data_IF_576586951383
#
_entry.id   IF_576586951383
#
_cell.length_a   1.000
_cell.length_b   1.000
_cell.length_c   1.000
_cell.angle_alpha   90.00
_cell.angle_beta   90.00
_cell.angle_gamma   90.00
#
_symmetry.space_group_name_H-M   'P 1'
#
loop_
_entity.id
_entity.type
_entity.pdbx_description
1 polymer ?
#
# COMPACT_ATOMS: atom_id res chain seq x y z
N UNK A 1 -9.62 7.92 -34.54
CA UNK A 1 -9.96 7.86 -33.09
C UNK A 1 -9.23 8.16 -32.13
N UNK A 2 -10.01 8.72 -31.00
CA UNK A 2 -9.77 9.38 -29.75
C UNK A 2 -10.13 8.78 -28.94
N UNK A 3 -8.68 8.05 -28.26
CA UNK A 3 -8.88 7.01 -27.20
C UNK A 3 -8.67 7.83 -26.02
N UNK A 4 -9.12 7.93 -24.39
CA UNK A 4 -8.77 8.72 -23.66
C UNK A 4 -7.63 7.92 -22.86
N UNK A 5 -7.25 8.54 -22.29
CA UNK A 5 -5.66 8.07 -21.70
C UNK A 5 -6.94 7.34 -20.33
N UNK A 6 -7.55 7.66 -19.60
CA UNK A 6 -8.65 6.99 -18.55
C UNK A 6 -10.05 7.80 -18.40
N UNK A 7 -10.84 7.05 -18.24
CA UNK A 7 -12.64 7.21 -18.00
C UNK A 7 -13.06 6.49 -17.27
N UNK A 8 -13.29 7.06 -15.87
CA UNK A 8 -13.65 6.53 -14.47
C UNK A 8 -15.10 5.83 -15.10
N UNK A 9 -15.14 4.83 -14.36
CA UNK A 9 -16.51 4.40 -14.44
C UNK A 9 -17.81 4.82 -13.59
N UNK A 10 -18.53 5.88 -13.28
CA UNK A 10 -19.32 6.36 -12.52
C UNK A 10 -20.54 5.64 -12.15
N UNK A 11 -21.28 5.17 -10.91
CA UNK A 11 -22.33 4.74 -10.82
C UNK A 11 -23.17 5.65 -10.86
N UNK A 12 -25.01 5.09 -11.49
CA UNK A 12 -25.74 5.79 -11.82
C UNK A 12 -25.78 6.81 -10.47
N UNK A 13 -26.12 6.18 -9.15
CA UNK A 13 -26.76 6.85 -8.16
C UNK A 13 -25.69 7.71 -7.39
N UNK A 14 -24.52 7.97 -7.54
CA UNK A 14 -23.13 9.23 -6.92
C UNK A 14 -23.68 10.02 -6.28
N UNK A 15 -24.99 10.92 -7.51
CA UNK A 15 -25.44 11.76 -6.87
C UNK A 15 -26.21 11.79 -5.65
N UNK A 16 -27.41 10.96 -5.61
CA UNK A 16 -27.85 10.54 -4.92
C UNK A 16 -27.06 10.25 -3.16
N UNK A 17 -25.77 9.46 -3.37
CA UNK A 17 -24.79 9.22 -2.24
C UNK A 17 -23.79 10.64 -1.99
N UNK A 18 -23.41 11.38 -2.84
CA UNK A 18 -22.49 12.44 -2.15
C UNK A 18 -23.93 13.42 -1.42
N UNK A 19 -24.84 13.49 -1.88
CA UNK A 19 -26.13 14.35 -1.41
C UNK A 19 -26.29 14.14 0.01
N UNK A 20 -25.99 12.78 0.40
CA UNK A 20 -27.00 12.24 1.62
C UNK A 20 -25.76 12.49 2.31
N UNK A 21 -24.58 12.06 2.15
CA UNK A 21 -23.15 12.97 2.84
C UNK A 21 -23.21 14.23 3.09
N UNK A 22 -23.58 15.00 2.24
CA UNK A 22 -23.28 16.06 2.44
C UNK A 22 -24.31 16.98 3.67
N UNK A 23 -25.56 16.60 2.89
CA UNK A 23 -26.93 16.97 3.97
C UNK A 23 -27.04 16.64 5.43
N UNK A 24 -26.19 15.37 5.42
CA UNK A 24 -26.06 15.38 7.00
C UNK A 24 -25.15 16.21 8.12
N UNK A 25 -24.28 16.87 6.99
CA UNK A 25 -23.19 17.91 7.96
C UNK A 25 -22.50 17.52 8.44
N UNK A 26 -21.85 15.87 8.09
CA UNK A 26 -20.64 15.21 9.05
C UNK A 26 -19.90 15.06 7.45
N UNK A 27 -18.81 15.73 7.88
CA UNK A 27 -17.98 15.96 6.41
C UNK A 27 -16.14 15.28 6.32
N UNK A 28 -16.38 14.81 7.73
CA UNK A 28 -15.15 14.29 8.30
C UNK A 28 -15.16 12.52 8.52
N UNK A 29 -14.21 12.06 9.23
CA UNK A 29 -13.84 10.62 9.05
C UNK A 29 -15.15 10.54 9.91
N UNK A 30 -16.29 9.44 9.96
CA UNK A 30 -17.46 9.18 10.56
C UNK A 30 -18.20 7.72 10.01
N UNK A 31 -19.00 7.80 10.61
CA UNK A 31 -19.76 6.53 9.84
C UNK A 31 -19.42 5.71 8.08
N UNK A 32 -19.88 6.69 8.07
CA UNK A 32 -19.04 6.02 5.73
C UNK A 32 -18.01 5.50 5.76
N UNK A 33 -16.87 6.57 6.47
CA UNK A 33 -15.51 5.98 6.23
C UNK A 33 -15.59 4.70 7.59
N UNK A 34 -16.17 4.24 8.32
CA UNK A 34 -16.14 3.38 9.26
C UNK A 34 -16.56 2.13 8.19
N UNK A 35 -17.72 2.14 7.86
CA UNK A 35 -18.08 1.55 6.70
C UNK A 35 -17.82 1.30 5.80
N UNK A 36 -16.86 2.03 5.17
CA UNK A 36 -15.82 1.44 3.63
C UNK A 36 -14.72 0.59 4.05
N UNK A 37 -14.39 1.47 5.37
CA UNK A 37 -13.06 0.44 5.84
C UNK A 37 -13.60 -1.16 6.28
N UNK A 38 -14.87 -1.25 6.73
CA UNK A 38 -15.65 -2.74 6.98
C UNK A 38 -15.70 -3.43 6.04
N UNK A 39 -15.98 -2.55 4.73
CA UNK A 39 -16.38 -3.37 3.35
C UNK A 39 -15.37 -3.73 2.65
N UNK A 40 -14.17 -3.26 2.56
CA UNK A 40 -12.67 -3.35 2.31
C UNK A 40 -12.00 -4.11 2.66
N UNK A 41 -12.09 -4.27 4.70
CA UNK A 41 -11.72 -5.73 5.15
C UNK A 41 -12.12 -6.46 4.67
N UNK A 42 -13.12 -6.96 4.82
CA UNK A 42 -14.09 -7.98 4.24
C UNK A 42 -13.49 -8.45 2.98
N UNK A 43 -13.52 -7.36 1.84
CA UNK A 43 -13.31 -7.62 0.53
C UNK A 43 -11.74 -8.32 0.48
N UNK A 44 -10.53 -7.39 1.35
CA UNK A 44 -9.51 -7.99 1.12
C UNK A 44 -8.96 -9.01 1.62
N UNK A 45 -9.89 -9.33 2.67
CA UNK A 45 -9.30 -10.50 3.67
C UNK A 45 -8.47 -9.92 5.09
N UNK A 46 -8.33 -8.37 5.25
CA UNK A 46 -7.40 -7.95 6.35
C UNK A 46 -8.08 -8.02 7.33
N UNK A 47 -8.14 -7.57 8.58
CA UNK A 47 -8.33 -7.73 9.77
C UNK A 47 -8.75 -6.55 10.60
N UNK A 48 -7.47 -5.78 9.55
CA UNK A 48 -8.13 -3.75 9.79
C UNK A 48 -7.51 -3.25 8.59
N UNK A 49 -8.51 -2.33 8.20
CA UNK A 49 -8.36 -1.25 7.24
C UNK A 49 -8.06 -0.15 7.82
N UNK A 50 -7.57 0.84 7.10
CA UNK A 50 -7.55 2.40 7.76
C UNK A 50 -7.84 3.27 6.38
N UNK A 51 -8.53 3.90 6.53
CA UNK A 51 -8.70 4.96 4.90
C UNK A 51 -7.76 6.20 5.43
N UNK A 52 -7.11 6.35 4.36
CA UNK A 52 -6.32 7.91 4.15
C UNK A 52 -6.71 8.56 2.74
N UNK A 53 -6.10 9.33 2.70
CA UNK A 53 -5.96 10.58 1.53
C UNK A 53 -5.27 9.89 0.19
N UNK A 54 -4.50 9.20 0.34
CA UNK A 54 -3.72 8.32 -0.75
C UNK A 54 -3.28 7.03 -0.51
N UNK A 55 -2.74 6.56 -1.17
CA UNK A 55 -1.55 5.41 -1.42
C UNK A 55 -0.26 5.74 -0.55
N UNK A 56 0.03 6.95 -0.82
CA UNK A 56 1.70 7.63 -0.25
C UNK A 56 1.35 7.97 0.94
N UNK A 57 0.09 8.55 1.63
CA UNK A 57 -0.21 8.51 2.94
C UNK A 57 0.14 7.70 3.12
N UNK A 58 -0.37 6.28 3.15
CA UNK A 58 -0.60 4.91 3.15
C UNK A 58 1.26 4.12 3.78
N UNK A 59 1.63 4.34 2.72
CA UNK A 59 3.62 4.05 2.94
C UNK A 59 4.34 4.98 3.95
N UNK A 60 3.99 5.73 4.01
CA UNK A 60 4.35 6.33 4.89
C UNK A 60 4.06 6.31 6.50
N UNK A 61 2.55 6.35 6.43
CA UNK A 61 2.49 6.52 7.87
C UNK A 61 2.55 4.74 8.30
N UNK A 62 3.05 3.64 7.49
CA UNK A 62 2.93 2.23 8.08
C UNK A 62 4.73 2.71 8.73
N UNK A 63 5.51 2.99 7.59
CA UNK A 63 6.80 3.62 8.42
C UNK A 63 6.94 4.02 9.44
N UNK A 64 6.55 5.35 9.53
CA UNK A 64 6.36 6.32 10.63
C UNK A 64 6.08 5.39 11.94
N UNK A 65 4.41 4.47 11.80
CA UNK A 65 4.07 3.77 12.75
C UNK A 65 5.07 2.83 13.49
N UNK A 66 5.76 1.95 12.38
CA UNK A 66 7.17 1.56 12.35
C UNK A 66 8.25 1.66 13.14
N UNK A 67 7.90 3.34 13.71
CA UNK A 67 9.22 3.96 13.89
C UNK A 67 10.75 3.85 13.16
N UNK A 68 10.18 3.58 12.03
CA UNK A 68 11.71 3.77 11.11
C UNK A 68 12.36 5.00 10.82
N UNK A 69 13.65 5.06 10.53
CA UNK A 69 14.48 6.45 10.93
C UNK A 69 15.53 6.54 10.09
N UNK A 70 15.65 7.79 10.48
CA UNK A 70 17.53 8.19 9.48
C UNK A 70 18.43 7.07 9.79
N UNK A 71 19.19 6.52 8.90
CA UNK A 71 20.10 5.69 8.93
C UNK A 71 19.51 3.78 9.26
N UNK A 72 17.97 4.00 8.82
CA UNK A 72 17.69 2.42 8.37
C UNK A 72 17.65 2.65 6.66
N UNK A 73 17.30 1.30 6.34
CA UNK A 73 17.42 1.28 4.92
C UNK A 73 15.96 0.78 4.28
N UNK A 74 15.74 0.47 3.48
CA UNK A 74 14.40 -0.11 2.93
C UNK A 74 14.86 -0.39 1.29
N UNK A 75 14.31 -1.39 0.66
CA UNK A 75 14.35 -2.37 -0.87
C UNK A 75 13.19 -1.52 -1.56
N UNK A 76 13.81 -1.23 -2.44
CA UNK A 76 12.54 -1.04 -3.41
C UNK A 76 12.95 -1.17 -5.00
N UNK A 77 11.83 -1.66 -5.82
CA UNK A 77 12.32 -1.45 -7.43
C UNK A 77 12.37 -0.08 -7.93
N UNK A 78 13.75 -0.41 -8.91
CA UNK A 78 13.66 0.66 -9.72
C UNK A 78 12.38 1.36 -10.09
N UNK A 79 11.95 0.14 -11.14
CA UNK A 79 10.59 1.08 -11.71
C UNK A 79 9.08 0.97 -10.46
N UNK A 80 8.78 1.79 -10.03
CA UNK A 80 7.75 2.45 -9.28
C UNK A 80 7.39 3.94 -9.65
N UNK A 81 6.42 4.27 -8.95
CA UNK A 81 6.21 5.68 -8.66
C UNK A 81 6.96 6.19 -7.53
N UNK A 82 7.07 7.56 -7.81
CA UNK A 82 8.17 8.02 -6.75
C UNK A 82 7.51 8.14 -5.29
N UNK A 83 6.79 8.00 -5.19
CA UNK A 83 6.15 7.63 -3.56
C UNK A 83 6.40 6.29 -3.21
N UNK A 84 7.30 5.79 -3.61
CA UNK A 84 7.35 4.66 -2.77
C UNK A 84 8.97 4.43 -2.56
N UNK A 85 9.67 5.52 -3.23
CA UNK A 85 10.75 5.93 -2.83
C UNK A 85 10.79 6.88 -1.61
N UNK A 86 9.84 8.08 -1.88
CA UNK A 86 10.21 9.39 -1.40
C UNK A 86 9.42 8.73 0.68
N UNK A 87 8.22 8.12 0.24
CA UNK A 87 7.66 7.54 1.88
C UNK A 87 8.66 7.46 2.92
N UNK A 88 10.17 6.80 2.52
CA UNK A 88 11.10 6.40 3.09
C UNK A 88 11.71 7.48 3.64
N UNK A 89 11.90 8.42 2.36
CA UNK A 89 13.57 9.52 2.37
C UNK A 89 13.05 10.40 3.37
N UNK A 90 11.22 10.94 3.64
CA UNK A 90 10.61 11.57 4.14
C UNK A 90 11.18 11.24 5.76
N UNK A 91 11.32 9.96 6.11
CA UNK A 91 11.61 9.67 7.49
C UNK A 91 12.79 9.63 7.62
N UNK A 92 13.88 10.50 7.10
CA UNK A 92 15.54 10.14 6.58
C UNK A 92 16.15 8.71 6.05
N UNK A 93 15.31 7.68 5.84
CA UNK A 93 15.69 6.45 5.26
C UNK A 93 16.39 5.85 4.33
N UNK A 94 17.38 5.58 3.67
CA UNK A 94 17.94 5.51 2.63
C UNK A 94 17.11 4.03 1.68
N UNK A 95 17.04 4.26 0.53
CA UNK A 95 16.20 3.43 -0.36
C UNK A 95 17.76 2.59 -1.41
N UNK A 96 17.78 1.21 -0.94
CA UNK A 96 17.85 0.21 -1.90
C UNK A 96 17.58 0.05 -3.08
N UNK A 97 17.81 0.08 -4.63
CA UNK A 97 17.12 0.02 -5.04
C UNK A 97 17.42 -1.34 -5.96
N UNK A 98 16.54 -2.12 -6.40
CA UNK A 98 16.27 -4.01 -6.90
C UNK A 98 15.77 -3.64 -8.25
N UNK A 99 16.49 -4.01 -8.87
CA UNK A 99 16.46 -4.22 -10.63
C UNK A 99 15.47 -4.55 -10.79
N UNK A 100 14.13 -4.58 -11.95
CA UNK A 100 13.68 -5.52 -12.59
C UNK A 100 13.91 -6.79 -12.96
N UNK A 101 12.93 -8.15 -13.27
CA UNK A 101 13.07 -8.87 -13.87
C UNK A 101 13.53 -8.95 -15.12
N UNK A 102 14.53 -9.57 -16.19
CA UNK A 102 14.99 -9.20 -17.48
C UNK A 102 13.88 -8.93 -18.44
N UNK A 103 12.73 -10.16 -18.15
CA UNK A 103 11.59 -10.45 -18.99
C UNK A 103 10.17 -9.76 -18.11
N UNK A 104 10.11 -8.39 -17.32
CA UNK A 104 9.38 -8.18 -16.43
C UNK A 104 9.52 -7.07 -16.11
N UNK A 105 8.49 -6.37 -15.17
CA UNK A 105 8.45 -5.60 -14.75
C UNK A 105 8.50 -5.45 -13.27
N UNK A 106 8.31 -6.76 -12.54
CA UNK A 106 8.42 -6.66 -11.02
C UNK A 106 9.90 -6.93 -10.53
N UNK A 107 10.03 -6.49 -9.13
CA UNK A 107 11.47 -6.89 -8.27
C UNK A 107 11.69 -8.33 -8.98
N UNK A 108 13.51 -8.30 -9.01
CA UNK A 108 14.29 -9.30 -9.22
C UNK A 108 14.52 -9.97 -7.73
N UNK A 109 14.02 -10.90 -7.14
CA UNK A 109 14.17 -11.39 -6.12
C UNK A 109 15.34 -12.41 -5.59
N UNK A 110 16.17 -12.44 -6.82
CA UNK A 110 17.76 -13.07 -6.79
C UNK A 110 18.45 -12.28 -6.18
N UNK A 111 18.37 -10.88 -6.06
CA UNK A 111 19.64 -10.12 -5.10
C UNK A 111 19.09 -9.95 -4.18
N UNK A 112 17.33 -9.88 -3.84
CA UNK A 112 17.18 -9.18 -2.23
C UNK A 112 18.15 -9.97 -1.27
N UNK A 113 18.37 -11.13 -1.09
CA UNK A 113 18.92 -11.79 0.04
C UNK A 113 20.31 -11.63 0.53
N UNK A 114 20.89 -11.40 -0.96
CA UNK A 114 22.55 -10.78 -0.78
C UNK A 114 22.74 -9.45 -0.60
N UNK A 115 21.83 -8.49 -1.21
CA UNK A 115 21.60 -7.15 0.03
C UNK A 115 21.69 -6.57 1.19
N UNK A 116 20.42 -8.28 1.49
CA UNK A 116 20.05 -8.08 3.36
C UNK A 116 21.16 -8.58 4.01
N UNK A 117 22.52 -9.64 3.33
CA UNK A 117 23.16 -9.81 4.15
C UNK A 117 24.27 -9.25 4.32
N UNK A 118 24.61 -8.06 3.24
CA UNK A 118 25.34 -7.35 2.88
C UNK A 118 25.26 -5.89 3.90
N UNK A 119 23.98 -5.69 4.20
CA UNK A 119 23.42 -4.35 4.83
C UNK A 119 22.83 -5.15 5.96
N UNK A 120 23.54 -4.76 7.17
CA UNK A 120 22.36 -5.03 7.74
C UNK A 120 21.07 -3.62 8.82
N UNK A 121 21.22 -2.78 7.91
CA UNK A 121 20.54 -1.11 8.44
C UNK A 121 18.83 -1.42 6.96
N UNK A 122 19.07 -2.77 6.07
CA UNK A 122 17.86 -3.41 5.81
C UNK A 122 16.88 -3.62 6.23
N UNK A 123 15.62 -2.64 6.67
CA UNK A 123 14.35 -3.20 7.71
C UNK A 123 13.13 -3.50 7.01
N UNK A 124 13.05 -3.07 5.43
CA UNK A 124 11.93 -2.71 5.28
C UNK A 124 11.83 -3.40 3.82
N UNK A 125 11.39 -4.36 2.97
CA UNK A 125 11.14 -4.59 1.95
C UNK A 125 9.73 -3.66 1.50
N UNK A 126 9.72 -2.99 0.15
CA UNK A 126 8.53 -2.64 -0.98
C UNK A 126 8.39 -2.85 -1.87
N UNK A 127 8.07 -4.06 -2.24
CA UNK A 127 7.05 -4.62 -3.47
C UNK A 127 5.94 -3.55 -4.27
N UNK A 128 6.07 -3.05 -5.55
CA UNK A 128 5.58 -2.44 -5.99
C UNK A 128 4.75 -3.39 -6.88
N UNK A 129 3.46 -3.45 -7.47
CA UNK A 129 2.50 -4.16 -8.38
C UNK A 129 2.64 -3.65 -9.57
N UNK A 130 3.32 -3.26 -10.28
CA UNK A 130 3.50 -2.31 -11.06
C UNK A 130 2.20 -3.13 -12.15
N UNK A 131 1.24 -2.23 -13.11
CA UNK A 131 0.36 -2.44 -13.88
C UNK A 131 -0.21 -3.12 -13.02
N UNK A 132 -0.83 -3.61 -11.66
CA UNK A 132 -1.55 -4.74 -11.26
C UNK A 132 -0.92 -6.12 -11.54
N UNK A 133 0.29 -6.59 -12.13
CA UNK A 133 1.10 -7.63 -12.06
C UNK A 133 1.20 -8.13 -10.32
N UNK A 134 1.01 -9.19 -9.76
CA UNK A 134 1.85 -9.22 -8.52
C UNK A 134 3.35 -9.68 -8.51
N UNK A 135 3.50 -9.05 -7.40
CA UNK A 135 5.06 -10.04 -6.82
C UNK A 135 5.09 -11.16 -6.63
N UNK A 136 5.71 -12.41 -6.24
CA UNK A 136 6.05 -13.14 -5.84
C UNK A 136 6.41 -12.95 -4.16
N UNK A 137 4.85 -13.07 -3.52
CA UNK A 137 4.79 -12.04 -2.31
C UNK A 137 5.10 -13.70 -1.41
N UNK A 138 4.96 -14.94 -1.39
CA UNK A 138 5.15 -15.92 -0.91
C UNK A 138 6.34 -15.76 -0.67
N UNK A 139 7.64 -15.89 -1.66
CA UNK A 139 9.31 -15.98 -1.35
C UNK A 139 9.61 -14.90 -1.00
N UNK A 140 8.77 -13.39 -1.18
CA UNK A 140 9.34 -12.24 -0.33
C UNK A 140 9.33 -12.19 1.21
N UNK A 141 7.58 -12.56 1.58
CA UNK A 141 7.26 -12.73 2.64
C UNK A 141 8.53 -13.69 3.86
N UNK A 142 8.89 -14.74 2.92
CA UNK A 142 9.81 -16.15 3.58
C UNK A 142 11.19 -15.21 3.80
N UNK A 143 11.66 -14.39 2.57
CA UNK A 143 12.52 -13.84 2.92
C UNK A 143 12.66 -12.88 4.61
N UNK A 144 11.35 -12.09 3.77
CA UNK A 144 11.17 -11.06 5.07
C UNK A 144 11.06 -12.24 6.55
N UNK A 145 10.63 -12.69 7.08
CA UNK A 145 10.78 -13.56 8.21
C UNK A 145 11.97 -14.12 8.59
N UNK A 146 12.73 -14.77 7.51
CA UNK A 146 13.85 -15.08 7.32
C UNK A 146 14.78 -14.21 8.29
N UNK A 147 14.72 -12.90 7.87
CA UNK A 147 15.65 -11.96 8.18
C UNK A 147 14.91 -10.82 9.08
N UNK A 148 13.57 -11.12 9.75
CA UNK A 148 12.83 -9.80 10.94
C UNK A 148 12.57 -8.59 9.94
N UNK A 149 12.99 -8.45 8.28
CA UNK A 149 12.33 -7.56 7.99
C UNK A 149 10.50 -6.85 7.85
N UNK A 150 10.33 -5.78 7.66
CA UNK A 150 8.74 -5.69 7.47
C UNK A 150 8.99 -5.28 5.73
N UNK A 151 7.40 -6.10 5.63
CA UNK A 151 7.05 -6.29 4.48
C UNK A 151 5.36 -5.14 4.09
N UNK A 152 5.64 -3.68 3.27
CA UNK A 152 5.34 -2.89 2.90
C UNK A 152 4.49 -2.83 1.58
N UNK A 153 3.72 -3.65 1.02
CA UNK A 153 3.24 -3.59 -0.43
C UNK A 153 2.69 -2.41 -0.86
N UNK A 154 3.29 -1.55 -1.78
CA UNK A 154 2.93 -0.70 -2.43
C UNK A 154 1.57 -1.47 -3.98
N UNK A 155 0.40 -1.66 -3.94
CA UNK A 155 -0.47 -2.02 -4.29
C UNK A 155 -1.42 -1.03 -5.16
N UNK A 156 -0.65 -0.06 -5.38
CA UNK A 156 -2.07 1.45 -5.84
C UNK A 156 -2.05 0.80 -7.30
N UNK A 157 -1.90 -0.10 -8.35
CA UNK A 157 -2.42 -0.05 -9.26
C UNK A 157 -3.38 -2.35 -8.91
N UNK A 158 -3.00 -2.74 -7.86
CA UNK A 158 -3.13 -4.21 -7.58
C UNK A 158 -4.01 -4.48 -6.55
N UNK A 159 -5.46 -3.45 -6.38
CA UNK A 159 -6.72 -3.71 -5.17
C UNK A 159 -7.32 -5.16 -5.83
N UNK A 160 -7.66 -5.15 -6.81
CA UNK A 160 -8.35 -6.69 -7.10
C UNK A 160 -7.49 -7.76 -6.89
N UNK A 161 -6.23 -7.75 -7.16
CA UNK A 161 -5.31 -8.71 -7.63
C UNK A 161 -4.76 -9.35 -6.10
N UNK A 162 -4.94 -8.56 -5.21
CA UNK A 162 -4.15 -8.20 -3.25
C UNK A 162 -5.29 -9.75 -2.96
N UNK A 163 -6.12 -10.14 -3.62
CA UNK A 163 -7.23 -10.90 -2.84
C UNK A 163 -6.11 -12.62 -2.27
N UNK A 164 -5.24 -13.03 -2.86
CA UNK A 164 -4.31 -14.47 -3.26
C UNK A 164 -3.72 -15.27 -2.04
N UNK A 165 -3.49 -14.66 -1.18
CA UNK A 165 -2.46 -15.25 -0.63
C UNK A 165 -3.29 -15.19 1.18
N UNK A 166 -2.64 -15.51 2.15
CA UNK A 166 -2.84 -16.45 3.22
C UNK A 166 -2.83 -15.34 4.31
N UNK A 167 -3.05 -13.57 4.04
CA UNK A 167 -2.48 -12.60 4.26
C UNK A 167 -2.83 -12.21 6.10
N UNK A 168 -3.65 -12.93 6.47
CA UNK A 168 -4.27 -12.59 7.65
C UNK A 168 -3.33 -13.15 8.45
N UNK A 169 -2.33 -14.15 8.12
CA UNK A 169 -1.27 -14.76 9.24
C UNK A 169 0.37 -13.87 9.47
N UNK A 170 0.27 -12.51 8.33
CA UNK A 170 1.28 -12.11 8.60
C UNK A 170 1.13 -10.80 9.10
N UNK A 171 2.11 -10.34 10.45
CA UNK A 171 2.00 -9.63 11.58
C UNK A 171 2.50 -8.45 10.64
N UNK A 172 3.51 -8.78 10.59
CA UNK A 172 4.98 -8.02 10.25
C UNK A 172 4.89 -7.38 8.74
N UNK A 173 3.75 -7.30 8.49
CA UNK A 173 3.28 -6.77 7.00
C UNK A 173 2.09 -5.70 6.81
N UNK A 174 2.09 -5.07 5.55
CA UNK A 174 0.99 -4.00 5.53
C UNK A 174 1.37 -3.73 3.87
N UNK A 175 -0.29 -3.52 3.20
CA UNK A 175 -0.18 -3.34 1.71
C UNK A 175 -1.17 -1.70 1.78
N UNK A 176 -0.53 -0.49 1.21
CA UNK A 176 -1.21 0.39 0.52
C UNK A 176 -1.83 0.34 -0.46
N UNK A 177 -3.20 1.02 -0.64
CA UNK A 177 -3.93 1.24 -1.80
C UNK A 177 -4.06 2.61 -2.11
N UNK A 178 -4.07 2.53 -3.71
CA UNK A 178 -4.84 4.54 -4.14
C UNK A 178 -5.73 3.91 -4.50
N UNK A 179 -7.14 4.82 -4.48
CA UNK A 179 -8.06 4.88 -5.06
C UNK A 179 -8.25 6.71 -5.40
N UNK A 180 -6.95 7.19 -6.24
CA UNK A 180 -7.03 8.16 -7.20
C UNK A 180 -7.45 8.22 -8.49
N UNK A 181 -8.35 8.97 -8.92
CA UNK A 181 -9.00 9.45 -10.14
C UNK A 181 -8.64 8.34 -11.22
N UNK A 182 -7.50 8.17 -11.51
CA UNK A 182 -6.95 6.87 -12.69
C UNK A 182 -6.94 5.66 -12.15
N UNK A 183 -7.46 5.10 -10.89
CA UNK A 183 -7.00 3.76 -10.46
C UNK A 183 -8.45 3.36 -11.10
N UNK A 184 -8.36 1.63 -11.01
CA UNK A 184 -9.41 0.65 -11.07
C UNK A 184 -10.36 0.76 -10.28
N UNK A 185 -9.82 1.33 -9.13
CA UNK A 185 -11.76 1.65 -8.07
C UNK A 185 -11.06 2.89 -7.85
N UNK A 186 -11.85 4.20 -7.68
CA UNK A 186 -11.70 5.92 -7.62
C UNK A 186 -12.45 6.05 -6.40
N UNK A 187 -11.99 6.90 -5.50
CA UNK A 187 -13.28 8.11 -4.77
C UNK A 187 -13.14 8.84 -5.51
N UNK A 188 -13.33 9.18 -6.39
CA UNK A 188 -13.46 10.89 -7.10
C UNK A 188 -12.86 11.81 -6.81
N UNK A 189 -11.49 11.47 -6.51
CA UNK A 189 -10.54 12.51 -6.86
C UNK A 189 -9.46 11.82 -6.00
N UNK A 190 -8.78 12.04 -5.03
CA UNK A 190 -7.98 11.90 -4.02
C UNK A 190 -8.44 10.62 -2.88
N UNK A 191 -7.90 9.49 -2.63
CA UNK A 191 -8.02 8.41 -1.73
C UNK A 191 -6.68 7.26 -1.45
N UNK A 192 -7.00 6.64 -0.89
CA UNK A 192 -6.21 5.62 -0.63
C UNK A 192 -6.60 4.69 0.88
N UNK A 193 -5.91 3.73 1.30
CA UNK A 193 -6.17 3.00 2.45
C UNK A 193 -5.14 2.20 2.55
N UNK A 194 -4.56 1.81 3.96
CA UNK A 194 -3.60 0.86 4.33
C UNK A 194 -4.26 -0.40 4.92
N UNK A 195 -4.14 -1.68 4.63
CA UNK A 195 -4.39 -2.61 4.92
C UNK A 195 -3.20 -3.35 6.12
N UNK A 196 -3.86 -4.17 6.82
CA UNK A 196 -2.96 -5.13 7.97
C UNK A 196 -3.68 -5.86 8.67
N UNK A 197 -2.97 -7.22 9.35
CA UNK A 197 -3.84 -8.14 9.81
C UNK A 197 -3.29 -7.62 11.63
N UNK A 198 -1.86 -6.64 11.43
CA UNK A 198 -1.36 -6.15 12.81
C UNK A 198 -2.09 -5.31 13.63
N UNK A 199 -3.05 -5.50 14.22
CA UNK A 199 -3.90 -4.39 15.52
C UNK A 199 -2.94 -3.38 15.68
N UNK A 200 -2.19 -3.35 16.38
CA UNK A 200 -1.11 -2.44 17.05
C UNK A 200 -0.50 -1.52 16.04
N UNK A 201 -0.10 -2.36 14.95
CA UNK A 201 0.04 -0.96 13.79
C UNK A 201 -1.16 -0.13 12.85
N UNK A 202 -2.46 -1.09 12.64
CA UNK A 202 -3.43 -0.01 12.29
C UNK A 202 -3.87 0.91 12.87
N UNK A 203 -3.89 0.56 14.60
CA UNK A 203 -4.35 1.56 15.87
C UNK A 203 -3.40 2.69 16.08
N UNK A 204 -1.39 2.34 15.73
CA UNK A 204 -0.94 3.46 15.67
C UNK A 204 -0.64 4.29 14.60
N UNK A 205 -1.62 4.02 13.25
CA UNK A 205 -1.91 4.77 11.46
C UNK A 205 -3.19 5.12 12.16
N UNK A 206 -4.05 4.64 12.49
CA UNK A 206 -5.32 5.88 12.84
C UNK A 206 -4.94 6.76 13.94
N UNK A 207 -3.82 6.36 14.38
CA UNK A 207 -3.78 7.85 15.67
C UNK A 207 -2.50 9.07 14.65
N UNK A 208 -2.21 8.52 13.90
CA UNK A 208 -1.04 9.43 13.03
C UNK A 208 -2.00 10.02 12.03
N UNK A 209 -3.09 9.96 11.44
CA UNK A 209 -4.37 9.84 10.13
C UNK A 209 -4.90 11.22 10.26
#
# INVERSE_FOLDING_TARGET
MNIPFHRPNIPRNLDKINTDSIKSGWLTTGSQVLRFEKKLSNYLLYKHVVALNSCTAGLHLALAAKEFSKGDKFLAPVLTFVSTIECGEYLGMSPVLVDCKRDGFLMDLNFIEDQIKRDPKIKVIIPMHYGGELNDMENIISIAEKYGLFVLEDAAHAVENSLNSKKEEYLNHAVAFSFYANKNITSAGEGGALATSNKKLADKIKKLS
#
